data_IF_056389870156
#
_entry.id   IF_056389870156
#
_cell.length_a   1.000
_cell.length_b   1.000
_cell.length_c   1.000
_cell.angle_alpha   90.00
_cell.angle_beta   90.00
_cell.angle_gamma   90.00
#
_symmetry.space_group_name_H-M   'P 1'
#
loop_
_entity.id
_entity.type
_entity.pdbx_description
1 polymer ?
#
# COMPACT_ATOMS: atom_id res chain seq x y z
N UNK A 1 -6.20 2.13 69.12
CA UNK A 1 -4.99 1.71 68.18
C UNK A 1 -4.23 1.19 67.87
N UNK A 2 -4.76 1.04 66.20
CA UNK A 2 -4.11 -0.20 66.11
C UNK A 2 -3.23 0.30 64.60
N UNK A 3 -2.04 -0.33 64.21
CA UNK A 3 -0.73 0.28 63.53
C UNK A 3 -0.78 -1.05 62.94
N UNK A 4 -1.35 -0.04 61.11
CA UNK A 4 -1.14 -0.79 59.76
C UNK A 4 -0.20 -0.86 59.14
N UNK A 5 0.84 -1.90 59.37
CA UNK A 5 2.37 -1.89 58.60
C UNK A 5 1.97 -1.91 57.07
N UNK A 6 2.60 -0.93 56.44
CA UNK A 6 2.58 -0.96 54.70
C UNK A 6 3.75 -2.01 54.05
N UNK A 7 3.76 -2.52 53.61
CA UNK A 7 4.14 -3.67 52.23
C UNK A 7 5.39 -2.94 52.25
N UNK A 8 6.69 -3.55 52.81
CA UNK A 8 8.27 -3.49 51.98
C UNK A 8 8.25 -3.45 50.11
N UNK A 9 8.93 -2.50 50.14
CA UNK A 9 9.15 -2.50 48.43
C UNK A 9 9.56 -3.45 47.59
N UNK A 10 10.62 -4.40 48.37
CA UNK A 10 10.72 -5.22 47.88
C UNK A 10 9.89 -6.63 47.03
N UNK A 11 8.52 -6.21 47.71
CA UNK A 11 7.57 -7.42 47.06
C UNK A 11 6.44 -6.70 46.14
N UNK A 12 7.06 -5.59 45.53
CA UNK A 12 6.88 -4.95 44.25
C UNK A 12 7.66 -5.54 43.10
N UNK A 13 9.12 -5.30 43.45
CA UNK A 13 9.53 -6.00 42.42
C UNK A 13 9.61 -7.14 41.79
N UNK A 14 9.39 -7.89 42.48
CA UNK A 14 9.20 -9.39 42.32
C UNK A 14 7.88 -9.97 41.31
N UNK A 15 6.96 -9.02 41.73
CA UNK A 15 5.80 -9.08 41.02
C UNK A 15 5.77 -8.71 39.47
N UNK A 16 6.39 -7.31 39.30
CA UNK A 16 7.03 -7.33 37.82
C UNK A 16 7.80 -7.46 37.06
N UNK A 17 8.88 -8.33 37.21
CA UNK A 17 9.70 -9.37 36.70
C UNK A 17 8.83 -10.66 36.30
N UNK A 18 7.43 -11.24 36.52
CA UNK A 18 7.20 -11.91 36.20
C UNK A 18 6.08 -11.68 34.86
N UNK A 19 5.29 -10.92 34.87
CA UNK A 19 4.34 -10.57 34.11
C UNK A 19 5.27 -10.56 32.59
N UNK A 20 6.46 -9.85 32.66
CA UNK A 20 7.20 -9.89 31.40
C UNK A 20 7.75 -10.99 30.81
N UNK A 21 7.82 -12.41 31.47
CA UNK A 21 8.45 -12.99 31.05
C UNK A 21 7.35 -14.79 30.01
N UNK A 22 6.07 -14.30 30.04
CA UNK A 22 4.85 -14.69 29.58
C UNK A 22 4.65 -14.16 28.52
N UNK A 23 4.85 -13.05 27.58
CA UNK A 23 4.30 -12.05 26.75
C UNK A 23 5.41 -12.39 25.16
N UNK A 24 6.83 -12.73 25.72
CA UNK A 24 7.85 -12.69 24.85
C UNK A 24 8.05 -14.13 23.44
N UNK A 25 7.07 -15.38 24.08
CA UNK A 25 7.06 -16.34 23.52
C UNK A 25 6.02 -16.36 22.08
N UNK A 26 5.37 -15.92 21.94
CA UNK A 26 3.99 -15.82 20.90
C UNK A 26 4.49 -15.40 19.56
N UNK A 27 5.22 -14.68 19.20
CA UNK A 27 4.24 -13.85 18.34
C UNK A 27 5.76 -13.28 16.96
N UNK A 28 6.99 -14.19 17.30
CA UNK A 28 8.24 -14.07 16.69
C UNK A 28 8.16 -14.98 15.38
N UNK A 29 7.27 -15.89 15.33
CA UNK A 29 7.14 -16.70 13.63
C UNK A 29 5.95 -16.39 12.84
N UNK A 30 5.62 -14.83 12.91
CA UNK A 30 4.59 -14.31 11.48
C UNK A 30 5.02 -13.79 10.71
N UNK A 31 5.91 -12.69 11.44
CA UNK A 31 6.29 -11.36 11.10
C UNK A 31 7.61 -11.25 9.58
N UNK A 32 8.07 -12.71 9.60
CA UNK A 32 9.04 -12.61 8.44
C UNK A 32 8.63 -13.00 7.34
N UNK A 33 7.30 -12.61 6.61
CA UNK A 33 7.11 -12.90 5.15
C UNK A 33 6.47 -11.72 4.66
N UNK A 34 6.71 -10.72 4.69
CA UNK A 34 6.17 -9.61 4.15
C UNK A 34 7.46 -7.78 4.19
N UNK A 35 8.23 -8.47 3.99
CA UNK A 35 9.56 -7.49 3.67
C UNK A 35 10.66 -7.45 2.84
N UNK A 36 10.03 -8.31 1.26
CA UNK A 36 11.06 -8.22 0.39
C UNK A 36 10.11 -7.71 -0.64
N UNK A 37 10.60 -6.21 -1.05
CA UNK A 37 10.22 -5.71 -2.37
C UNK A 37 9.89 -4.06 -1.65
N UNK A 38 10.81 -3.17 -1.87
CA UNK A 38 10.96 -1.57 -1.88
C UNK A 38 12.11 -0.93 -2.29
N UNK A 39 12.45 -0.41 -3.08
CA UNK A 39 13.76 -0.06 -3.18
C UNK A 39 14.56 -0.56 -4.36
N UNK A 40 14.97 -0.05 -5.34
CA UNK A 40 15.83 0.39 -6.63
C UNK A 40 14.76 1.08 -7.26
N UNK A 41 14.49 2.00 -7.40
CA UNK A 41 14.18 2.62 -8.92
C UNK A 41 14.76 4.07 -9.13
N UNK A 42 16.00 4.43 -9.26
CA UNK A 42 16.59 5.74 -9.20
C UNK A 42 16.26 6.45 -11.03
N UNK A 43 16.19 7.65 -10.53
CA UNK A 43 16.09 8.35 -12.24
C UNK A 43 16.87 7.98 -13.34
N UNK A 44 16.26 7.99 -14.32
CA UNK A 44 16.69 8.17 -15.69
C UNK A 44 15.84 8.72 -16.87
N UNK A 45 16.11 10.07 -16.55
CA UNK A 45 15.62 11.06 -18.13
C UNK A 45 16.25 10.66 -18.68
N UNK A 46 14.98 9.79 -20.30
CA UNK A 46 15.49 9.67 -21.51
C UNK A 46 14.48 9.87 -22.86
N UNK A 47 14.91 10.99 -23.46
CA UNK A 47 13.31 11.29 -24.49
C UNK A 47 13.00 10.84 -25.35
N UNK A 48 11.46 10.54 -25.15
CA UNK A 48 10.53 9.53 -25.78
C UNK A 48 10.22 10.43 -26.97
N UNK A 49 10.78 10.16 -27.97
CA UNK A 49 10.33 10.94 -29.32
C UNK A 49 8.85 9.71 -29.71
N UNK A 50 8.22 10.58 -29.63
CA UNK A 50 6.82 10.51 -30.65
C UNK A 50 6.49 9.26 -31.99
N UNK A 51 6.46 7.98 -32.08
CA UNK A 51 6.08 7.11 -32.62
C UNK A 51 4.71 7.75 -32.84
N UNK A 52 4.63 7.41 -34.59
CA UNK A 52 3.40 7.49 -34.93
C UNK A 52 2.87 6.39 -35.09
N UNK A 53 1.87 5.36 -34.10
CA UNK A 53 0.74 4.66 -34.01
C UNK A 53 -0.29 4.52 -35.25
N UNK A 54 -0.52 4.47 -36.36
CA UNK A 54 -1.33 4.26 -37.09
C UNK A 54 -2.43 3.31 -36.73
N UNK A 55 -3.01 4.05 -36.12
CA UNK A 55 -4.40 2.83 -35.93
C UNK A 55 -5.34 2.44 -37.27
N UNK A 56 -5.02 1.82 -37.42
CA UNK A 56 -5.97 1.07 -38.44
C UNK A 56 -7.08 0.76 -38.44
N UNK A 57 -8.35 2.04 -38.43
CA UNK A 57 -9.71 1.94 -38.07
C UNK A 57 -10.35 0.93 -39.10
N UNK A 58 -10.21 -0.74 -38.79
CA UNK A 58 -11.57 -1.36 -39.43
C UNK A 58 -12.62 -1.10 -39.01
N UNK A 59 -13.54 0.32 -40.10
CA UNK A 59 -14.68 0.40 -40.00
C UNK A 59 -15.74 -0.84 -40.43
N UNK A 60 -16.39 -1.69 -40.30
CA UNK A 60 -17.50 -2.54 -40.46
C UNK A 60 -18.25 -1.57 -41.30
N UNK A 61 -19.11 -1.15 -42.20
CA UNK A 61 -19.91 -0.83 -43.27
C UNK A 61 -21.58 -1.69 -42.30
N UNK A 62 -21.36 -1.44 -41.36
CA UNK A 62 -23.19 -1.20 -41.04
C UNK A 62 -23.62 0.26 -40.50
N UNK A 63 -24.15 0.83 -41.08
CA UNK A 63 -25.11 1.88 -40.84
C UNK A 63 -25.29 1.82 -39.57
N UNK A 64 -24.56 2.78 -38.58
CA UNK A 64 -25.04 3.78 -37.78
C UNK A 64 -25.61 5.22 -38.50
N UNK A 65 -26.48 5.32 -39.27
CA UNK A 65 -26.85 6.52 -39.56
C UNK A 65 -28.08 7.20 -37.95
N UNK A 66 -26.94 8.15 -37.28
CA UNK A 66 -27.70 8.65 -36.47
C UNK A 66 -28.93 9.60 -37.75
N UNK A 67 -30.19 9.19 -37.59
CA UNK A 67 -31.50 9.81 -38.39
C UNK A 67 -31.18 10.94 -37.12
N UNK A 68 -30.50 11.74 -38.41
CA UNK A 68 -31.03 13.70 -37.69
C UNK A 68 -32.72 13.40 -37.72
N UNK A 69 -33.32 13.99 -36.84
CA UNK A 69 -34.76 13.96 -36.93
C UNK A 69 -35.18 15.32 -37.34
N UNK A 70 -35.37 15.45 -38.84
CA UNK A 70 -36.07 16.31 -39.53
C UNK A 70 -36.77 17.42 -38.73
N UNK A 71 -36.19 18.69 -38.24
CA UNK A 71 -37.23 19.41 -37.91
C UNK A 71 -38.84 19.18 -37.87
N UNK A 72 -39.29 18.88 -38.80
CA UNK A 72 -40.93 19.05 -38.92
C UNK A 72 -41.22 18.43 -38.41
N UNK A 73 -40.54 17.33 -37.87
CA UNK A 73 -41.16 15.83 -36.76
C UNK A 73 -40.94 16.41 -35.30
N UNK A 74 -40.67 17.47 -35.10
CA UNK A 74 -40.19 18.23 -34.11
C UNK A 74 -41.34 19.14 -33.93
N UNK A 75 -42.26 19.67 -35.01
CA UNK A 75 -43.16 20.70 -34.71
C UNK A 75 -44.46 19.81 -34.80
N UNK A 76 -44.70 18.39 -35.25
CA UNK A 76 -46.16 17.56 -35.03
C UNK A 76 -45.60 16.75 -33.56
N UNK A 77 -44.76 16.31 -32.88
CA UNK A 77 -44.48 15.98 -31.86
C UNK A 77 -44.77 17.15 -30.61
N UNK A 78 -44.34 18.44 -31.18
CA UNK A 78 -44.99 19.52 -29.78
C UNK A 78 -46.58 20.05 -30.40
N UNK A 79 -47.11 19.59 -31.38
CA UNK A 79 -48.31 19.74 -31.77
C UNK A 79 -49.57 18.66 -30.96
N UNK A 80 -48.65 17.45 -30.97
CA UNK A 80 -49.43 16.24 -30.26
C UNK A 80 -49.28 16.25 -28.81
N UNK A 81 -48.00 16.90 -28.57
CA UNK A 81 -48.21 16.70 -27.15
C UNK A 81 -48.99 18.03 -26.50
N UNK A 82 -49.45 19.55 -27.36
CA UNK A 82 -50.27 20.20 -26.61
C UNK A 82 -51.61 19.42 -27.19
N UNK A 83 -52.27 18.38 -28.22
CA UNK A 83 -53.33 17.85 -27.83
C UNK A 83 -53.89 16.62 -26.30
N UNK A 84 -52.73 16.34 -26.03
CA UNK A 84 -52.87 15.45 -24.20
C UNK A 84 -52.28 16.52 -23.18
N UNK A 85 -53.68 16.12 -22.19
CA UNK A 85 -53.17 16.74 -20.78
C UNK A 85 -52.19 16.43 -20.40
N UNK A 86 -50.96 17.22 -19.97
CA UNK A 86 -49.55 16.89 -18.92
C UNK A 86 -50.30 16.11 -17.92
N UNK A 87 -48.75 15.30 -17.48
CA UNK A 87 -49.55 14.72 -16.05
C UNK A 87 -48.68 15.08 -15.22
N UNK A 88 -49.40 15.81 -13.57
CA UNK A 88 -49.14 16.18 -13.04
C UNK A 88 -48.77 15.79 -11.75
N UNK A 89 -47.47 16.35 -11.34
CA UNK A 89 -46.87 15.50 -10.04
C UNK A 89 -47.01 16.50 -9.01
N UNK A 90 -47.07 16.40 -7.93
CA UNK A 90 -47.31 17.20 -6.52
C UNK A 90 -45.82 17.34 -5.95
N UNK A 91 -44.50 16.96 -6.42
CA UNK A 91 -43.71 17.41 -6.24
C UNK A 91 -42.18 17.14 -7.02
N UNK A 92 -41.15 17.52 -6.71
CA UNK A 92 -39.96 17.05 -7.57
C UNK A 92 -39.53 16.01 -7.02
N UNK A 93 -40.19 15.30 -5.83
CA UNK A 93 -39.77 13.73 -4.97
C UNK A 93 -40.36 12.55 -5.96
N UNK A 94 -41.69 13.39 -6.05
CA UNK A 94 -42.43 12.31 -7.22
C UNK A 94 -41.98 11.51 -8.80
N UNK A 95 -40.94 12.57 -9.03
CA UNK A 95 -40.62 12.62 -9.99
C UNK A 95 -39.40 11.40 -9.67
N UNK A 96 -38.33 11.79 -8.69
CA UNK A 96 -37.34 11.00 -8.51
C UNK A 96 -37.77 9.42 -7.82
N UNK A 97 -38.88 9.42 -7.01
CA UNK A 97 -39.65 8.10 -6.52
C UNK A 97 -39.64 7.16 -7.65
N UNK A 98 -40.27 8.07 -8.90
CA UNK A 98 -40.85 7.20 -9.73
C UNK A 98 -39.65 6.36 -10.67
N UNK A 99 -38.43 7.65 -11.20
CA UNK A 99 -37.28 6.83 -11.40
C UNK A 99 -36.77 5.70 -10.67
N UNK A 100 -36.62 6.11 -9.23
CA UNK A 100 -36.12 5.21 -8.49
C UNK A 100 -36.65 3.89 -8.49
N UNK A 101 -37.92 3.53 -8.16
CA UNK A 101 -39.04 2.86 -8.62
C UNK A 101 -38.74 2.10 -9.69
N UNK A 102 -38.56 2.65 -11.02
CA UNK A 102 -38.33 1.93 -12.24
C UNK A 102 -36.74 1.17 -12.46
N UNK A 103 -36.01 1.56 -11.47
CA UNK A 103 -34.50 1.65 -11.65
C UNK A 103 -34.77 0.52 -10.63
N UNK A 104 -34.88 0.00 -9.74
CA UNK A 104 -34.90 -0.95 -8.64
C UNK A 104 -36.16 -1.90 -9.14
N UNK A 105 -37.30 -2.27 -9.70
CA UNK A 105 -38.11 -3.12 -10.50
C UNK A 105 -36.92 -3.36 -11.85
N UNK A 106 -35.99 -2.48 -12.35
CA UNK A 106 -35.56 -3.34 -13.50
C UNK A 106 -34.15 -4.22 -13.01
N UNK A 107 -33.61 -3.66 -11.66
CA UNK A 107 -32.78 -4.17 -11.16
C UNK A 107 -33.01 -6.00 -10.96
N UNK A 108 -34.16 -5.75 -9.75
CA UNK A 108 -35.28 -6.89 -9.70
C UNK A 108 -35.33 -7.60 -10.88
N UNK A 109 -35.52 -6.97 -12.19
CA UNK A 109 -35.83 -7.93 -13.40
C UNK A 109 -34.72 -8.47 -13.87
N UNK A 110 -33.79 -7.49 -13.81
CA UNK A 110 -32.20 -8.19 -14.23
C UNK A 110 -31.39 -9.14 -13.50
N UNK A 111 -31.80 -9.27 -12.00
CA UNK A 111 -31.46 -10.58 -11.01
C UNK A 111 -32.26 -11.58 -11.03
N UNK A 112 -33.57 -11.46 -12.37
CA UNK A 112 -34.12 -12.67 -12.69
C UNK A 112 -33.50 -13.27 -13.62
N UNK A 113 -32.62 -12.66 -14.64
CA UNK A 113 -32.29 -13.59 -15.68
C UNK A 113 -30.77 -14.54 -15.22
N UNK A 114 -30.69 -15.23 -16.05
CA UNK A 114 -29.55 -16.19 -15.69
C UNK A 114 -27.84 -15.75 -15.68
N UNK A 115 -27.33 -16.11 -14.80
CA UNK A 115 -25.78 -15.49 -14.76
C UNK A 115 -25.36 -15.74 -15.90
N UNK A 116 -25.15 -14.61 -16.81
CA UNK A 116 -24.15 -14.65 -18.02
C UNK A 116 -23.12 -15.32 -17.74
N UNK A 117 -22.16 -15.66 -18.45
CA UNK A 117 -20.80 -16.64 -18.35
C UNK A 117 -20.40 -15.57 -17.98
N UNK A 118 -20.19 -14.26 -19.02
CA UNK A 118 -19.29 -13.17 -19.36
C UNK A 118 -19.75 -12.16 -18.42
N UNK A 119 -19.04 -11.17 -17.21
CA UNK A 119 -19.64 -10.89 -16.25
C UNK A 119 -19.81 -9.06 -17.02
N UNK A 120 -19.16 -9.15 -17.95
CA UNK A 120 -18.74 -7.83 -18.40
C UNK A 120 -20.01 -7.38 -19.60
N UNK A 121 -20.63 -8.63 -19.99
CA UNK A 121 -21.86 -8.87 -20.61
C UNK A 121 -23.31 -7.86 -19.66
N UNK A 122 -22.90 -8.05 -18.42
CA UNK A 122 -24.43 -8.28 -17.36
C UNK A 122 -23.68 -6.74 -17.15
N UNK A 123 -22.89 -6.20 -16.90
CA UNK A 123 -22.35 -4.75 -16.73
C UNK A 123 -22.75 -4.04 -18.08
N UNK A 124 -22.54 -4.39 -19.37
CA UNK A 124 -22.76 -3.77 -20.41
C UNK A 124 -24.11 -3.56 -20.69
N UNK A 125 -25.62 -4.62 -20.29
CA UNK A 125 -26.91 -4.69 -20.45
C UNK A 125 -27.35 -3.36 -19.21
N UNK A 126 -26.32 -3.43 -17.99
CA UNK A 126 -27.01 -2.12 -16.71
C UNK A 126 -26.49 -0.84 -17.81
N UNK A 127 -25.54 -0.79 -18.16
CA UNK A 127 -25.21 0.70 -18.85
C UNK A 127 -26.45 1.18 -19.72
N UNK A 128 -27.18 -0.35 -20.94
CA UNK A 128 -27.85 0.06 -21.78
C UNK A 128 -29.30 0.54 -21.29
N UNK A 129 -29.75 -0.17 -19.65
CA UNK A 129 -30.50 -0.28 -19.45
C UNK A 129 -30.60 1.36 -18.27
N UNK A 130 -29.76 1.64 -18.18
CA UNK A 130 -29.68 3.18 -17.49
C UNK A 130 -29.45 4.28 -18.31
N UNK A 131 -29.09 4.03 -19.72
CA UNK A 131 -29.11 4.76 -20.72
C UNK A 131 -30.60 4.83 -21.36
N UNK A 132 -31.43 3.56 -21.43
CA UNK A 132 -32.83 3.42 -22.22
C UNK A 132 -33.45 4.12 -20.77
N UNK A 133 -33.32 4.09 -19.59
CA UNK A 133 -34.21 4.75 -18.57
C UNK A 133 -34.04 6.36 -18.53
N UNK A 134 -33.02 6.52 -18.76
CA UNK A 134 -32.58 7.95 -19.08
C UNK A 134 -33.41 8.89 -20.51
N UNK A 135 -33.52 7.86 -21.41
CA UNK A 135 -34.05 7.96 -22.85
C UNK A 135 -35.75 8.23 -22.61
N UNK A 136 -36.24 7.73 -21.85
CA UNK A 136 -37.64 7.00 -21.71
C UNK A 136 -38.22 8.49 -20.47
N UNK A 137 -37.54 9.16 -19.31
CA UNK A 137 -37.84 9.91 -19.04
C UNK A 137 -37.07 11.31 -19.62
N UNK A 138 -36.47 11.34 -20.01
CA UNK A 138 -35.95 12.73 -21.09
C UNK A 138 -37.16 12.76 -22.18
N UNK A 139 -38.10 11.97 -22.47
CA UNK A 139 -39.25 12.21 -23.34
C UNK A 139 -40.40 12.52 -23.09
N UNK A 140 -40.39 11.73 -21.37
CA UNK A 140 -41.73 11.78 -20.73
C UNK A 140 -42.16 13.26 -20.40
N UNK A 141 -40.40 13.75 -20.30
CA UNK A 141 -40.48 15.46 -19.34
C UNK A 141 -40.95 16.54 -19.87
N UNK A 142 -41.86 16.66 -21.63
CA UNK A 142 -41.88 17.64 -21.57
C UNK A 142 -43.76 17.23 -21.65
N UNK A 143 -44.46 16.00 -21.21
CA UNK A 143 -45.85 15.82 -20.89
C UNK A 143 -46.00 15.62 -19.68
N UNK A 144 -44.94 15.96 -18.77
CA UNK A 144 -44.56 16.21 -17.01
C UNK A 144 -44.64 17.78 -16.86
N UNK A 145 -45.76 18.11 -15.73
CA UNK A 145 -45.61 19.43 -14.97
C UNK A 145 -45.78 18.60 -13.59
N UNK A 146 -44.60 19.83 -12.36
CA UNK A 146 -45.10 19.73 -11.21
C UNK A 146 -45.66 20.67 -10.49
N UNK A 147 -46.39 21.03 -9.92
CA UNK A 147 -47.74 21.96 -9.43
C UNK A 147 -47.63 22.86 -10.92
N UNK A 148 -47.91 22.40 -12.18
CA UNK A 148 -48.40 23.35 -13.27
C UNK A 148 -47.24 23.66 -13.58
N UNK A 149 -46.42 23.61 -12.96
CA UNK A 149 -45.01 24.48 -13.90
C UNK A 149 -44.14 23.21 -14.68
N UNK A 150 -43.45 23.26 -15.93
CA UNK A 150 -42.36 22.12 -16.66
C UNK A 150 -41.27 22.36 -15.77
N UNK A 151 -40.76 21.43 -15.42
CA UNK A 151 -39.56 21.18 -14.94
C UNK A 151 -38.49 21.24 -15.11
N UNK A 152 -37.79 22.49 -14.71
CA UNK A 152 -36.99 23.51 -14.83
C UNK A 152 -35.33 22.78 -14.63
N UNK A 153 -35.41 21.75 -14.40
CA UNK A 153 -33.74 21.11 -14.39
C UNK A 153 -33.85 20.08 -15.59
N UNK A 154 -32.43 19.33 -16.42
CA UNK A 154 -32.24 17.81 -16.28
C UNK A 154 -32.79 16.93 -15.71
N UNK A 155 -33.08 16.17 -16.68
CA UNK A 155 -33.38 14.77 -15.92
C UNK A 155 -32.33 13.83 -14.89
N UNK A 156 -31.07 14.12 -15.64
CA UNK A 156 -30.02 14.18 -14.82
C UNK A 156 -30.18 14.63 -13.73
N UNK A 157 -30.22 15.39 -13.03
CA UNK A 157 -30.72 16.16 -11.74
C UNK A 157 -31.31 15.06 -11.06
N UNK A 158 -32.67 14.33 -11.32
CA UNK A 158 -33.51 14.30 -10.92
C UNK A 158 -33.40 12.45 -10.56
N UNK A 159 -32.40 12.27 -11.87
CA UNK A 159 -31.73 10.59 -11.51
C UNK A 159 -30.45 10.56 -10.44
N UNK A 160 -29.93 11.71 -9.68
CA UNK A 160 -28.83 11.40 -8.72
C UNK A 160 -29.67 10.99 -7.60
N UNK A 161 -29.00 10.26 -6.90
CA UNK A 161 -29.57 9.42 -5.71
C UNK A 161 -29.96 10.51 -4.51
N UNK A 162 -30.60 10.77 -3.96
CA UNK A 162 -31.16 11.32 -2.57
C UNK A 162 -30.00 11.16 -1.99
N UNK A 163 -29.29 12.53 -1.24
CA UNK A 163 -28.07 11.93 -0.65
C UNK A 163 -29.08 11.71 0.95
N UNK A 164 -29.10 10.47 1.28
CA UNK A 164 -29.96 10.29 2.68
C UNK A 164 -29.12 10.30 3.75
N UNK A 165 -28.50 11.71 4.15
CA UNK A 165 -27.93 12.14 5.43
C UNK A 165 -28.66 11.12 6.24
N UNK A 166 -27.44 10.14 7.10
CA UNK A 166 -27.18 9.88 8.35
C UNK A 166 -27.67 10.59 9.47
N UNK A 167 -28.56 10.45 10.57
CA UNK A 167 -28.88 11.50 11.19
C UNK A 167 -27.44 11.79 12.42
N UNK A 168 -27.04 12.85 12.46
CA UNK A 168 -25.14 13.42 13.24
C UNK A 168 -25.72 12.27 14.65
N UNK A 169 -24.43 11.42 14.90
CA UNK A 169 -24.27 10.75 16.05
C UNK A 169 -23.03 11.52 16.99
N UNK A 170 -23.48 12.55 17.75
CA UNK A 170 -22.54 12.99 19.07
C UNK A 170 -21.67 12.10 19.56
N UNK A 171 -22.64 10.76 19.79
CA UNK A 171 -21.02 9.86 20.77
C UNK A 171 -19.96 9.31 19.00
N UNK A 172 -20.26 8.99 18.31
CA UNK A 172 -19.23 8.79 17.20
C UNK A 172 -18.60 10.40 16.90
N UNK A 173 -18.92 11.17 17.03
CA UNK A 173 -18.36 12.95 17.01
C UNK A 173 -17.25 12.43 18.09
N UNK A 174 -17.82 12.42 19.72
CA UNK A 174 -16.81 12.25 20.55
C UNK A 174 -15.76 11.62 20.53
N UNK A 175 -15.96 10.29 20.13
CA UNK A 175 -14.95 9.16 19.73
C UNK A 175 -14.02 9.73 18.50
N UNK A 176 -14.42 10.30 17.40
CA UNK A 176 -13.36 10.69 16.54
C UNK A 176 -11.96 11.95 16.89
N UNK A 177 -12.88 12.44 18.22
CA UNK A 177 -12.17 13.67 18.49
C UNK A 177 -11.22 13.28 19.70
N UNK A 178 -11.57 12.12 20.33
CA UNK A 178 -10.51 11.64 21.09
C UNK A 178 -9.28 10.69 20.18
N UNK A 179 -9.59 10.19 19.32
CA UNK A 179 -8.96 9.69 18.42
C UNK A 179 -7.65 10.62 17.95
N UNK A 180 -8.60 11.33 17.25
CA UNK A 180 -7.70 12.66 16.82
C UNK A 180 -6.67 13.32 17.77
N UNK A 181 -7.15 14.03 19.89
CA UNK A 181 -6.48 14.03 20.17
C UNK A 181 -5.54 12.71 20.15
N UNK A 182 -5.81 11.56 20.78
CA UNK A 182 -4.37 10.80 21.21
C UNK A 182 -3.48 10.17 20.11
N UNK A 183 -3.81 10.63 18.54
CA UNK A 183 -3.16 10.65 17.30
C UNK A 183 -2.07 12.12 17.55
N UNK A 184 -2.69 13.13 17.81
CA UNK A 184 -1.78 14.42 18.34
C UNK A 184 -0.56 14.17 19.13
N UNK A 185 -0.58 13.25 20.31
CA UNK A 185 -0.27 13.26 21.51
C UNK A 185 0.77 12.22 21.24
N UNK A 186 0.32 10.75 20.66
CA UNK A 186 1.67 10.19 20.26
C UNK A 186 1.97 10.89 18.92
N UNK A 187 1.77 11.44 17.84
CA UNK A 187 3.01 12.19 17.11
C UNK A 187 3.87 13.03 17.90
N UNK A 188 3.21 13.75 18.51
CA UNK A 188 4.31 14.91 19.89
C UNK A 188 5.63 14.17 20.31
N UNK A 189 4.66 12.95 21.12
CA UNK A 189 5.96 11.60 21.73
C UNK A 189 7.23 11.17 20.64
N UNK A 190 6.52 10.75 19.46
CA UNK A 190 7.20 10.12 18.77
C UNK A 190 8.28 11.41 18.38
N UNK A 191 7.76 13.13 17.38
CA UNK A 191 8.63 13.72 17.61
C UNK A 191 9.49 14.25 18.44
N UNK A 192 9.26 14.25 20.13
CA UNK A 192 10.29 13.92 21.16
C UNK A 192 11.60 13.02 21.18
N UNK A 193 11.09 12.00 20.73
CA UNK A 193 11.79 10.60 20.60
C UNK A 193 12.88 10.76 19.53
N UNK A 194 12.27 11.16 17.95
CA UNK A 194 12.97 11.82 17.36
C UNK A 194 14.10 12.86 17.26
N UNK A 195 14.05 13.90 18.57
CA UNK A 195 14.82 14.57 18.48
C UNK A 195 15.92 14.48 19.92
N UNK A 196 15.15 13.33 20.69
CA UNK A 196 15.98 12.90 22.02
C UNK A 196 16.49 12.03 22.34
N UNK A 197 16.05 10.86 21.66
CA UNK A 197 17.04 10.05 21.42
C UNK A 197 18.48 9.58 20.74
N UNK A 198 18.49 10.39 19.83
CA UNK A 198 20.12 10.36 19.23
C UNK A 198 21.24 10.86 20.22
N UNK A 199 20.56 12.00 20.62
CA UNK A 199 21.01 12.71 21.75
C UNK A 199 21.63 11.94 23.07
N UNK A 200 21.00 11.44 23.45
CA UNK A 200 20.44 10.51 24.47
C UNK A 200 21.60 9.19 24.77
N UNK A 201 21.42 8.93 23.34
CA UNK A 201 21.94 7.55 22.96
C UNK A 201 23.92 7.84 22.92
N UNK A 202 24.10 8.70 22.27
CA UNK A 202 25.13 9.36 22.14
C UNK A 202 25.77 9.34 23.24
N UNK A 203 25.59 10.28 24.42
CA UNK A 203 25.94 10.53 25.72
C UNK A 203 26.12 9.27 26.33
N UNK A 204 25.28 7.85 26.17
CA UNK A 204 25.37 7.25 27.08
C UNK A 204 26.65 6.28 26.10
N UNK A 205 27.09 6.33 24.83
CA UNK A 205 27.71 5.66 24.10
C UNK A 205 29.53 6.39 24.38
N UNK A 206 29.28 7.61 24.28
CA UNK A 206 30.34 8.43 25.08
C UNK A 206 31.05 8.12 26.00
N UNK A 207 30.13 7.85 26.97
CA UNK A 207 30.34 7.88 28.35
C UNK A 207 31.04 6.00 28.96
N UNK A 208 30.24 5.26 28.08
CA UNK A 208 30.72 3.44 28.11
C UNK A 208 32.11 3.67 26.92
N UNK A 209 32.29 4.09 25.97
CA UNK A 209 33.16 4.44 25.06
C UNK A 209 34.81 4.67 25.99
N UNK A 210 34.42 6.09 26.81
CA UNK A 210 35.55 6.43 27.53
C UNK A 210 35.57 5.42 28.79
N UNK A 211 35.07 4.91 29.52
CA UNK A 211 35.22 4.20 30.18
C UNK A 211 35.80 3.22 30.29
N UNK A 212 35.83 2.34 29.17
CA UNK A 212 36.52 1.28 28.38
C UNK A 212 37.91 1.74 27.88
N UNK A 213 37.93 2.73 26.66
CA UNK A 213 39.13 3.28 26.40
C UNK A 213 40.15 3.52 28.24
N UNK A 214 39.74 4.19 29.20
CA UNK A 214 40.40 4.19 30.60
C UNK A 214 40.49 2.89 30.96
N UNK A 215 39.80 2.05 30.70
CA UNK A 215 40.28 0.67 31.19
C UNK A 215 41.07 -0.84 30.38
N UNK A 216 41.08 0.08 29.11
CA UNK A 216 41.88 -0.57 28.08
C UNK A 216 43.28 -0.15 28.16
N UNK A 217 43.39 1.65 28.19
CA UNK A 217 44.95 2.08 28.65
C UNK A 217 45.41 1.36 30.21
N UNK A 218 44.82 1.30 31.02
CA UNK A 218 45.39 0.93 32.61
C UNK A 218 45.66 -0.95 31.68
N UNK A 219 45.07 -1.19 30.85
CA UNK A 219 45.13 -3.06 30.91
C UNK A 219 46.98 -3.26 30.28
N UNK A 220 46.90 -2.00 29.14
CA UNK A 220 48.17 -1.60 28.44
C UNK A 220 49.54 -1.43 28.95
N UNK A 221 49.52 -0.61 29.76
CA UNK A 221 50.21 0.24 30.61
C UNK A 221 50.43 -1.25 31.38
N UNK A 222 49.75 -1.65 32.03
CA UNK A 222 49.58 -2.89 33.12
C UNK A 222 50.75 -4.34 31.99
N UNK A 223 50.10 -4.15 30.69
CA UNK A 223 51.29 -5.59 30.35
C UNK A 223 52.62 -4.73 29.63
N UNK A 224 53.01 -4.01 29.80
CA UNK A 224 53.88 -3.06 29.05
C UNK A 224 55.06 -3.04 30.11
N UNK A 225 53.95 -2.56 31.84
CA UNK A 225 55.41 -2.78 32.87
C UNK A 225 55.50 -4.65 33.32
N UNK A 226 55.04 -4.95 32.91
CA UNK A 226 55.33 -6.79 32.60
C UNK A 226 56.13 -6.94 31.95
N UNK A 227 56.39 -5.79 30.59
CA UNK A 227 57.52 -6.80 29.36
C UNK A 227 58.81 -6.18 29.47
N UNK A 228 58.19 -4.63 30.73
CA UNK A 228 59.73 -3.83 30.89
C UNK A 228 60.15 -4.86 32.27
N UNK A 229 59.30 -5.07 32.98
CA UNK A 229 60.10 -5.85 34.29
C UNK A 229 60.37 -7.09 34.27
N UNK A 230 60.41 -7.78 32.96
CA UNK A 230 60.69 -8.95 32.37
C UNK A 230 62.15 -8.65 31.58
N UNK A 231 63.27 -8.99 31.49
CA UNK A 231 64.63 -8.83 31.58
C UNK A 231 64.15 -9.48 29.77
N UNK A 232 64.91 -9.00 29.02
CA UNK A 232 64.52 -9.53 27.57
C UNK A 232 65.52 -10.97 28.10
N UNK A 233 65.13 -12.58 28.50
CA UNK A 233 66.02 -13.65 28.35
C UNK A 233 66.16 -13.32 25.88
N UNK A 234 67.35 -13.11 26.05
CA UNK A 234 67.65 -13.58 24.45
C UNK A 234 67.22 -14.56 24.02
N UNK A 235 66.09 -14.84 23.72
CA UNK A 235 66.23 -15.93 22.20
C UNK A 235 66.55 -15.84 21.11
N UNK A 236 67.83 -16.52 21.33
CA UNK A 236 68.76 -16.22 20.04
C UNK A 236 67.75 -17.20 19.12
N UNK A 237 66.61 -16.54 18.35
CA UNK A 237 66.05 -16.72 16.75
C UNK A 237 67.31 -17.38 16.12
N UNK A 238 67.67 -18.59 16.44
CA UNK A 238 68.73 -18.70 15.09
C UNK A 238 67.94 -18.98 13.51
N UNK A 239 68.44 -18.75 12.81
CA UNK A 239 67.83 -18.66 11.28
C UNK A 239 67.49 -20.36 11.12
N UNK A 240 65.59 -19.72 10.91
CA UNK A 240 65.02 -21.10 10.74
C UNK A 240 65.12 -21.77 9.25
N UNK A 241 65.83 -22.30 9.36
CA UNK A 241 66.43 -23.29 8.26
C UNK A 241 65.56 -23.62 6.91
N UNK A 242 64.71 -23.56 7.08
CA UNK A 242 63.34 -23.89 6.16
C UNK A 242 62.40 -22.47 5.87
N UNK A 243 63.03 -21.37 6.02
CA UNK A 243 62.22 -20.12 5.95
C UNK A 243 62.23 -19.76 4.45
N UNK A 244 62.86 -20.05 3.35
CA UNK A 244 62.08 -19.98 1.90
C UNK A 244 61.21 -21.08 1.71
N UNK A 245 61.39 -22.36 2.64
CA UNK A 245 60.54 -23.40 2.89
C UNK A 245 59.14 -22.90 2.83
N UNK A 246 58.61 -22.12 3.87
CA UNK A 246 57.80 -21.73 4.86
C UNK A 246 57.24 -20.62 3.89
N UNK A 247 57.99 -19.10 3.20
CA UNK A 247 57.74 -18.51 2.58
C UNK A 247 57.20 -19.42 1.17
N UNK A 248 57.23 -19.93 0.36
CA UNK A 248 57.43 -20.66 -0.64
C UNK A 248 55.70 -21.76 -0.44
N UNK A 249 55.78 -22.29 0.76
CA UNK A 249 54.04 -22.76 1.25
C UNK A 249 53.17 -21.93 1.33
N UNK A 250 53.60 -20.79 2.08
CA UNK A 250 52.99 -19.69 1.78
C UNK A 250 52.07 -18.63 0.45
N UNK A 251 53.34 -18.53 -0.08
CA UNK A 251 52.87 -18.07 -1.44
C UNK A 251 52.13 -18.80 -1.91
N UNK A 252 52.33 -19.81 -2.15
CA UNK A 252 51.51 -20.95 -2.76
C UNK A 252 50.43 -20.96 -2.06
N UNK A 253 49.81 -21.13 -0.98
CA UNK A 253 48.71 -20.87 -0.16
C UNK A 253 47.78 -19.92 -0.56
N UNK A 254 48.46 -18.60 -0.64
CA UNK A 254 47.98 -17.10 -0.74
C UNK A 254 47.46 -17.14 -2.49
N UNK A 255 48.29 -17.91 -3.75
CA UNK A 255 48.12 -18.06 -4.75
C UNK A 255 46.75 -18.72 -5.15
N UNK A 256 46.73 -20.06 -4.47
CA UNK A 256 45.18 -20.78 -4.03
C UNK A 256 44.67 -20.41 -3.51
N UNK A 257 44.47 -19.53 -2.57
CA UNK A 257 43.32 -18.53 -2.21
C UNK A 257 42.62 -17.98 -3.20
N UNK A 258 43.35 -16.94 -4.06
CA UNK A 258 43.21 -16.23 -4.77
C UNK A 258 41.96 -17.28 -6.01
N UNK A 259 42.73 -18.11 -6.67
CA UNK A 259 42.19 -18.87 -7.13
C UNK A 259 40.96 -19.30 -7.18
N UNK A 260 40.81 -20.03 -5.49
CA UNK A 260 39.08 -20.66 -5.30
C UNK A 260 38.61 -19.10 -5.31
N UNK A 261 38.58 -18.25 -4.77
CA UNK A 261 37.93 -16.68 -5.12
C UNK A 261 37.57 -16.10 -6.08
N UNK A 262 38.19 -16.45 -7.20
CA UNK A 262 37.80 -16.27 -8.99
C UNK A 262 36.92 -17.42 -9.46
N UNK A 263 37.24 -18.19 -9.23
CA UNK A 263 36.35 -19.67 -9.54
C UNK A 263 35.25 -19.65 -8.50
N UNK A 264 34.93 -19.07 -7.24
CA UNK A 264 33.53 -19.01 -6.68
C UNK A 264 32.85 -18.17 -7.42
N UNK A 265 33.34 -17.02 -7.94
CA UNK A 265 33.27 -16.07 -8.61
C UNK A 265 32.33 -16.73 -9.53
N UNK A 266 32.87 -17.34 -10.53
CA UNK A 266 32.51 -17.50 -11.81
C UNK A 266 31.72 -18.85 -12.01
N UNK A 267 31.66 -19.77 -10.94
CA UNK A 267 30.58 -20.82 -10.46
C UNK A 267 29.44 -20.00 -10.28
N UNK A 268 29.14 -19.02 -9.38
CA UNK A 268 28.60 -18.22 -8.64
C UNK A 268 27.41 -17.52 -9.91
N UNK A 269 28.33 -16.86 -11.21
CA UNK A 269 27.81 -16.26 -12.30
C UNK A 269 27.33 -17.50 -12.88
N UNK A 270 27.45 -18.55 -13.23
CA UNK A 270 27.41 -19.18 -14.15
C UNK A 270 25.59 -20.32 -13.26
N UNK A 271 25.81 -19.97 -11.97
CA UNK A 271 24.67 -20.50 -11.18
C UNK A 271 23.34 -19.54 -10.99
N UNK A 272 23.55 -18.23 -11.25
CA UNK A 272 22.84 -17.00 -11.66
C UNK A 272 22.13 -16.86 -12.79
N UNK A 273 22.88 -17.92 -13.87
CA UNK A 273 23.02 -17.53 -15.15
C UNK A 273 21.75 -18.85 -15.67
N UNK A 274 21.81 -19.71 -15.06
CA UNK A 274 21.07 -21.26 -14.97
C UNK A 274 20.04 -20.43 -14.39
N UNK A 275 19.48 -20.28 -12.94
CA UNK A 275 18.35 -19.83 -12.14
C UNK A 275 17.66 -19.07 -12.97
N UNK A 276 18.11 -18.03 -13.70
CA UNK A 276 17.55 -16.96 -14.39
C UNK A 276 17.02 -18.07 -15.32
N UNK A 277 17.41 -18.63 -16.39
CA UNK A 277 17.44 -19.21 -17.20
C UNK A 277 15.89 -20.57 -17.17
N UNK A 278 16.17 -20.95 -16.10
CA UNK A 278 15.11 -22.09 -15.67
C UNK A 278 13.95 -21.30 -15.04
N UNK A 279 14.00 -20.06 -14.52
CA UNK A 279 13.02 -19.40 -13.86
C UNK A 279 11.88 -18.56 -15.12
N UNK A 280 12.78 -18.30 -16.62
CA UNK A 280 12.05 -18.27 -17.99
C UNK A 280 11.44 -18.91 -17.94
N UNK A 281 11.68 -20.61 -18.57
CA UNK A 281 11.12 -21.56 -19.03
C UNK A 281 10.14 -22.10 -18.22
N UNK A 282 10.50 -21.62 -16.92
CA UNK A 282 9.25 -22.06 -15.70
C UNK A 282 7.95 -21.04 -15.99
N UNK A 283 8.04 -19.61 -16.31
CA UNK A 283 7.20 -18.74 -16.75
C UNK A 283 6.54 -18.54 -17.85
N UNK A 284 7.58 -18.94 -18.99
CA UNK A 284 6.78 -19.16 -19.84
C UNK A 284 5.88 -20.11 -19.98
N UNK A 285 6.32 -21.77 -19.07
CA UNK A 285 5.12 -22.96 -19.36
C UNK A 285 3.54 -22.49 -18.91
N UNK A 286 3.92 -21.45 -17.34
CA UNK A 286 2.75 -20.90 -16.84
C UNK A 286 1.78 -19.65 -17.92
N UNK A 287 2.70 -19.37 -18.70
CA UNK A 287 1.86 -18.34 -19.63
C UNK A 287 1.27 -18.73 -21.13
N UNK A 288 1.76 -19.97 -21.19
CA UNK A 288 0.93 -20.94 -22.58
C UNK A 288 0.12 -21.54 -22.26
#
# INVERSE_FOLDING_TARGET
MLIQQAPTRDALNHRAAQTNANSERGDETRACKASKDIHTRTHNTRALARVPVESATIEHPIHRQRIATPPHLYQFAKMEAEKMRPIELQSPEDLRYLIGKVRSAAAQNLSKLPPSQDPAMMQRVEELLDEYIMNVFTRALPNLTINGLPPNLPITAYMQPVEEFEPFDSRLQAAVVSLHMEIEQRTLQLTAMRRDAPTQLRELFDNDWTAEERRGEKLTKSWEEKLNATEPEGLVVRDVERHEEAEATKKKAEAGLQEIQTDLTRVLGRLTRASAAANYILEKERSG
#
